data_IF_322264479721
#
_entry.id   IF_322264479721
#
_cell.length_a   1.000
_cell.length_b   1.000
_cell.length_c   1.000
_cell.angle_alpha   90.00
_cell.angle_beta   90.00
_cell.angle_gamma   90.00
#
_symmetry.space_group_name_H-M   'P 1'
#
loop_
_entity.id
_entity.type
_entity.pdbx_description
1 polymer ?
#
# COMPACT_ATOMS: atom_id res chain seq x y z
N UNK A 1 18.30 39.21 11.08
CA UNK A 1 19.01 37.81 10.38
C UNK A 1 19.26 36.93 11.43
N UNK A 2 19.47 36.47 12.73
CA UNK A 2 19.98 35.56 13.69
C UNK A 2 18.50 34.97 13.92
N UNK A 3 17.50 35.51 13.94
CA UNK A 3 15.94 34.48 13.83
C UNK A 3 15.50 33.74 13.21
N UNK A 4 15.97 33.86 11.75
CA UNK A 4 15.88 33.02 11.01
C UNK A 4 16.78 31.58 10.95
N UNK A 5 17.93 31.92 11.42
CA UNK A 5 18.67 30.41 11.65
C UNK A 5 18.53 29.77 12.56
N UNK A 6 17.55 29.91 13.69
CA UNK A 6 17.06 29.35 14.61
C UNK A 6 15.60 28.37 13.68
N UNK A 7 15.00 28.61 12.72
CA UNK A 7 13.97 28.34 12.97
C UNK A 7 14.51 27.09 11.68
N UNK A 8 14.68 25.77 12.09
CA UNK A 8 14.62 24.42 11.77
C UNK A 8 13.42 24.26 11.63
N UNK A 9 13.02 24.29 10.40
CA UNK A 9 12.05 23.91 10.05
C UNK A 9 11.93 21.93 9.78
N UNK A 10 11.26 21.64 11.36
CA UNK A 10 11.54 19.92 10.90
C UNK A 10 10.23 19.45 10.38
N UNK A 11 10.58 18.83 9.35
CA UNK A 11 9.54 17.94 8.43
C UNK A 11 9.25 17.00 9.92
N UNK A 12 7.96 16.78 9.99
CA UNK A 12 7.17 15.97 10.68
C UNK A 12 7.69 14.41 10.42
N UNK A 13 8.05 13.86 9.51
CA UNK A 13 9.02 12.84 9.34
C UNK A 13 9.74 12.62 9.90
N UNK A 14 11.05 13.50 9.66
CA UNK A 14 12.19 13.40 10.49
C UNK A 14 12.18 13.88 11.95
N UNK A 15 11.64 14.16 12.01
CA UNK A 15 11.07 14.66 13.85
C UNK A 15 10.63 13.11 14.25
N UNK A 16 9.26 12.73 13.70
CA UNK A 16 9.05 11.45 13.93
C UNK A 16 9.98 10.23 14.09
N UNK A 17 10.82 9.76 13.45
CA UNK A 17 12.30 9.27 12.93
C UNK A 17 12.99 9.54 14.22
N UNK A 18 13.53 10.55 14.50
CA UNK A 18 14.54 11.14 15.89
C UNK A 18 13.79 11.07 17.31
N UNK A 19 12.44 11.26 17.02
CA UNK A 19 12.26 10.84 18.43
C UNK A 19 12.39 9.60 19.17
N UNK A 20 11.67 8.86 17.80
CA UNK A 20 11.61 6.97 17.60
C UNK A 20 13.26 6.80 18.10
N UNK A 21 14.15 7.49 17.89
CA UNK A 21 15.18 7.07 17.72
C UNK A 21 15.95 7.03 19.18
N UNK A 22 16.12 8.34 19.73
CA UNK A 22 16.04 8.61 21.19
C UNK A 22 15.70 7.90 22.28
N UNK A 23 13.81 7.68 21.90
CA UNK A 23 13.36 7.07 23.08
C UNK A 23 13.85 5.36 22.90
N UNK A 24 14.41 4.80 21.97
CA UNK A 24 15.08 3.64 21.55
C UNK A 24 16.72 3.44 22.35
N UNK A 25 17.46 4.30 22.10
CA UNK A 25 18.59 4.56 22.77
C UNK A 25 18.46 4.77 24.21
N UNK A 26 17.62 5.69 24.95
CA UNK A 26 17.09 5.22 26.08
C UNK A 26 16.60 4.67 26.98
N UNK A 27 15.95 3.83 26.15
CA UNK A 27 15.12 2.76 26.51
C UNK A 27 16.22 1.47 26.75
N UNK A 28 16.87 1.51 25.74
CA UNK A 28 17.84 0.43 25.78
C UNK A 28 19.51 0.69 26.44
N UNK A 29 19.42 1.62 26.20
CA UNK A 29 20.82 2.19 27.00
C UNK A 29 20.67 2.35 28.55
N UNK A 30 19.40 2.54 28.97
CA UNK A 30 19.14 2.83 30.70
C UNK A 30 18.67 1.49 30.99
N UNK A 31 18.40 0.35 30.13
CA UNK A 31 18.36 -0.82 31.00
C UNK A 31 19.21 -1.45 30.77
N UNK A 32 20.49 -1.62 30.15
CA UNK A 32 21.68 -2.02 29.98
C UNK A 32 22.46 -1.28 31.24
N UNK A 33 22.09 -0.21 31.28
CA UNK A 33 22.89 -0.02 32.80
C UNK A 33 22.53 -0.20 34.00
N UNK A 34 21.20 -0.48 34.29
CA UNK A 34 20.99 -1.28 34.96
C UNK A 34 20.98 -2.68 35.42
N UNK A 35 21.13 -3.26 33.83
CA UNK A 35 20.91 -4.71 33.78
C UNK A 35 22.89 -4.90 34.00
N UNK A 36 23.56 -4.18 33.19
CA UNK A 36 25.05 -4.63 33.28
C UNK A 36 25.67 -4.34 34.57
N UNK A 37 25.54 -3.25 35.29
CA UNK A 37 25.53 -3.26 36.92
C UNK A 37 25.29 -4.65 37.82
N UNK A 38 24.66 -5.63 37.20
CA UNK A 38 24.31 -6.31 38.42
C UNK A 38 24.81 -7.45 38.03
N UNK A 39 25.05 -7.80 36.31
CA UNK A 39 25.38 -9.33 35.70
C UNK A 39 26.57 -9.19 35.07
N UNK A 40 27.47 -7.56 35.12
CA UNK A 40 28.52 -7.58 34.15
C UNK A 40 28.34 -7.05 32.75
N UNK A 41 29.12 -6.23 31.91
CA UNK A 41 28.60 -5.63 30.79
C UNK A 41 28.68 -6.35 29.70
N UNK A 42 29.36 -7.55 29.13
CA UNK A 42 28.93 -8.55 28.55
C UNK A 42 27.73 -9.34 28.14
N UNK A 43 27.34 -9.74 29.62
CA UNK A 43 26.18 -10.49 29.69
C UNK A 43 24.94 -9.64 29.73
N UNK A 44 25.01 -8.51 30.43
CA UNK A 44 24.02 -7.37 30.60
C UNK A 44 23.55 -7.07 29.06
N UNK A 45 24.59 -6.94 27.78
CA UNK A 45 24.18 -6.76 26.77
C UNK A 45 23.42 -7.67 25.72
N UNK A 46 23.69 -8.69 26.06
CA UNK A 46 23.22 -10.17 25.37
C UNK A 46 21.25 -9.78 25.85
N UNK A 47 21.74 -9.82 27.25
CA UNK A 47 20.01 -9.99 28.16
C UNK A 47 19.09 -8.93 27.12
N UNK A 48 20.04 -7.72 27.62
CA UNK A 48 19.27 -6.51 27.18
C UNK A 48 19.00 -6.43 25.76
N UNK A 49 19.49 -7.05 25.01
CA UNK A 49 19.66 -7.54 23.25
C UNK A 49 18.38 -8.35 23.04
N UNK A 50 18.16 -9.75 23.84
CA UNK A 50 17.63 -10.44 23.59
C UNK A 50 16.08 -10.13 24.19
N UNK A 51 16.19 -9.58 24.99
CA UNK A 51 14.49 -8.93 25.58
C UNK A 51 14.37 -8.24 24.92
N UNK A 52 14.79 -6.96 24.10
CA UNK A 52 14.70 -6.01 23.01
C UNK A 52 14.10 -6.33 21.50
N UNK A 53 14.82 -7.58 21.09
CA UNK A 53 14.22 -8.13 20.13
C UNK A 53 13.28 -9.33 20.31
N UNK A 54 13.21 -9.86 21.39
CA UNK A 54 11.59 -10.62 21.80
C UNK A 54 10.63 -10.03 21.82
N UNK A 55 11.08 -8.67 22.44
CA UNK A 55 9.77 -7.48 22.20
C UNK A 55 9.20 -7.21 21.02
N UNK A 56 10.18 -6.88 20.18
CA UNK A 56 9.92 -6.41 18.60
C UNK A 56 9.67 -7.53 18.19
N UNK A 57 9.93 -8.82 18.03
CA UNK A 57 8.79 -9.89 17.88
C UNK A 57 7.41 -9.93 17.82
N UNK A 58 7.21 -9.19 19.27
CA UNK A 58 5.69 -9.23 19.59
C UNK A 58 5.40 -8.60 19.30
N UNK A 59 5.54 -7.59 19.22
CA UNK A 59 5.12 -5.88 18.71
C UNK A 59 4.75 -5.73 17.18
N UNK A 60 6.45 -7.01 15.99
CA UNK A 60 5.47 -6.61 15.34
C UNK A 60 5.10 -7.68 14.75
N UNK A 61 4.43 -9.14 15.11
CA UNK A 61 3.67 -9.91 14.93
C UNK A 61 2.60 -9.04 15.35
N UNK A 62 1.73 -8.53 16.34
CA UNK A 62 0.62 -7.41 16.40
C UNK A 62 0.49 -6.60 15.47
N UNK A 63 1.27 -6.10 15.37
CA UNK A 63 1.56 -4.87 13.94
C UNK A 63 1.49 -5.70 12.59
N UNK A 64 1.60 -6.61 12.37
CA UNK A 64 1.23 -7.37 11.30
C UNK A 64 -0.38 -8.25 11.44
N UNK A 65 -0.66 -8.74 12.62
CA UNK A 65 -2.47 -9.13 12.81
C UNK A 65 -3.47 -7.85 12.12
N UNK A 66 -3.03 -6.85 13.08
CA UNK A 66 -4.12 -5.72 13.13
C UNK A 66 -3.48 -4.37 12.29
N UNK A 67 -2.54 -4.77 11.25
CA UNK A 67 -2.39 -3.58 10.34
C UNK A 67 -1.93 -2.07 10.94
N UNK A 68 -1.77 -2.09 12.33
CA UNK A 68 -0.92 -0.51 12.76
C UNK A 68 0.61 -0.93 12.71
N UNK A 69 1.08 0.51 13.19
CA UNK A 69 2.73 0.59 13.63
C UNK A 69 3.08 0.87 12.34
N UNK A 70 4.41 0.73 11.94
CA UNK A 70 5.00 0.67 10.34
C UNK A 70 4.48 0.29 8.95
N UNK A 71 3.98 0.98 8.32
CA UNK A 71 2.76 0.39 7.03
C UNK A 71 3.97 1.02 6.00
N UNK A 72 3.57 -0.22 5.32
CA UNK A 72 3.99 -0.25 3.76
C UNK A 72 2.75 0.96 3.10
N UNK A 73 3.53 1.22 1.77
CA UNK A 73 2.35 1.74 0.54
C UNK A 73 1.21 0.93 0.73
N UNK A 74 0.17 2.10 0.96
CA UNK A 74 -1.18 1.56 0.68
C UNK A 74 -1.53 0.94 -0.96
N UNK A 75 -2.89 0.08 -1.14
CA UNK A 75 -3.44 0.18 -2.28
C UNK A 75 -3.65 1.27 -2.99
N UNK A 76 -3.51 1.33 -4.36
CA UNK A 76 -3.87 2.23 -5.35
C UNK A 76 -3.65 1.86 -6.64
N UNK A 77 -4.27 2.73 -7.60
CA UNK A 77 -4.23 2.02 -9.13
C UNK A 77 -2.66 2.94 -9.67
N UNK A 78 -2.86 2.65 -10.50
CA UNK A 78 -1.58 3.04 -11.55
C UNK A 78 -2.14 2.92 -12.77
N UNK A 79 -1.20 3.91 -13.64
CA UNK A 79 -1.84 4.02 -15.12
C UNK A 79 -1.02 1.81 -15.54
N UNK A 80 -2.10 1.65 -16.38
CA UNK A 80 -1.92 0.02 -17.08
C UNK A 80 -0.99 0.71 -18.53
N UNK A 81 0.02 -0.36 -18.77
CA UNK A 81 0.86 -0.50 -19.97
C UNK A 81 -0.11 -1.34 -20.96
N UNK A 82 0.17 -1.44 -21.82
CA UNK A 82 1.15 0.02 -22.63
C UNK A 82 0.61 1.31 -23.68
N UNK A 83 -0.82 1.42 -23.07
CA UNK A 83 -1.77 2.87 -23.38
C UNK A 83 -2.87 2.57 -21.88
N UNK A 84 -2.59 3.78 -21.63
CA UNK A 84 -3.29 4.66 -20.13
C UNK A 84 -4.53 5.40 -20.61
N UNK A 85 -4.68 5.97 -21.62
CA UNK A 85 -5.63 6.84 -22.00
C UNK A 85 -6.09 6.79 -23.42
N UNK A 86 -7.41 6.19 -23.26
CA UNK A 86 -8.03 6.10 -24.94
C UNK A 86 -9.14 6.89 -25.18
N UNK A 87 -8.68 7.79 -26.07
CA UNK A 87 -9.53 8.60 -26.93
C UNK A 87 -10.86 8.66 -27.19
N UNK A 88 -11.45 7.34 -27.48
CA UNK A 88 -12.52 6.74 -28.25
C UNK A 88 -12.94 5.56 -27.82
N UNK A 89 -13.95 5.48 -27.50
CA UNK A 89 -14.36 3.93 -27.30
C UNK A 89 -14.76 2.91 -28.46
N UNK A 90 -14.03 3.15 -29.84
CA UNK A 90 -13.57 2.68 -31.02
C UNK A 90 -12.44 1.67 -30.51
N UNK A 91 -11.65 2.79 -29.92
CA UNK A 91 -9.79 2.24 -29.96
C UNK A 91 -9.75 1.09 -28.81
N UNK A 92 -11.39 1.06 -28.02
CA UNK A 92 -10.76 -0.01 -26.75
C UNK A 92 -10.22 -1.53 -27.40
N UNK A 93 -10.85 -1.49 -28.46
CA UNK A 93 -10.13 -2.71 -29.17
C UNK A 93 -8.77 -2.53 -29.71
N UNK A 94 -8.48 -1.81 -30.16
CA UNK A 94 -7.18 -1.70 -30.36
C UNK A 94 -5.84 -1.53 -29.74
N UNK A 95 -6.45 -0.65 -28.47
CA UNK A 95 -5.55 -0.92 -27.12
C UNK A 95 -6.01 -2.58 -26.22
N UNK A 96 -6.64 -3.50 -26.81
CA UNK A 96 -6.62 -4.80 -26.11
C UNK A 96 -7.34 -4.92 -24.99
N UNK A 97 -8.13 -4.04 -24.83
CA UNK A 97 -9.17 -4.16 -23.74
C UNK A 97 -10.47 -4.78 -24.11
N UNK A 98 -10.67 -5.07 -25.08
CA UNK A 98 -12.03 -5.74 -25.21
C UNK A 98 -11.80 -6.39 -26.92
N UNK A 99 -12.07 -7.39 -26.98
CA UNK A 99 -11.84 -8.35 -28.32
C UNK A 99 -12.75 -8.35 -29.74
N UNK A 100 -13.48 -7.66 -29.62
CA UNK A 100 -14.63 -7.18 -30.75
C UNK A 100 -14.30 -5.86 -30.58
N UNK A 101 -14.46 -5.22 -31.84
CA UNK A 101 -14.41 -3.83 -32.13
C UNK A 101 -15.76 -3.17 -31.76
N UNK A 102 -16.11 -2.30 -31.30
CA UNK A 102 -17.42 -1.63 -31.37
C UNK A 102 -17.45 -0.91 -32.73
N UNK A 103 -18.25 -0.79 -33.87
CA UNK A 103 -18.58 0.35 -34.67
C UNK A 103 -18.65 1.61 -34.11
N UNK A 104 -18.36 2.56 -34.93
CA UNK A 104 -18.80 3.65 -34.80
C UNK A 104 -20.01 4.19 -35.12
N UNK A 105 -20.68 4.28 -33.86
CA UNK A 105 -22.50 4.87 -34.20
C UNK A 105 -22.88 6.24 -34.22
N UNK A 106 -24.02 6.29 -34.71
CA UNK A 106 -24.10 7.81 -35.30
C UNK A 106 -24.00 9.17 -34.37
N UNK A 107 -23.63 8.67 -32.98
CA UNK A 107 -23.67 9.56 -32.10
C UNK A 107 -22.21 9.01 -31.00
N UNK A 108 -21.57 9.66 -30.37
CA UNK A 108 -20.13 9.39 -29.19
C UNK A 108 -21.12 8.25 -28.30
N UNK A 109 -22.16 9.04 -28.02
CA UNK A 109 -22.73 8.43 -26.39
C UNK A 109 -23.41 6.99 -26.82
N UNK A 110 -23.90 6.76 -28.29
CA UNK A 110 -24.31 5.17 -28.66
C UNK A 110 -23.36 4.24 -28.97
N UNK A 111 -21.75 4.83 -29.08
CA UNK A 111 -20.69 4.34 -29.61
C UNK A 111 -20.53 4.17 -28.12
N UNK A 112 -20.27 4.43 -26.97
CA UNK A 112 -19.78 4.60 -25.71
C UNK A 112 -20.76 3.38 -24.86
N UNK A 113 -22.67 3.39 -25.31
CA UNK A 113 -23.20 2.41 -24.75
C UNK A 113 -23.04 0.66 -25.34
N UNK A 114 -22.67 1.18 -26.90
CA UNK A 114 -21.84 -0.31 -27.38
C UNK A 114 -20.82 -0.59 -26.69
N UNK A 115 -19.90 0.00 -26.25
CA UNK A 115 -18.72 -0.56 -25.81
C UNK A 115 -18.78 -0.59 -24.40
N UNK A 116 -20.07 -0.11 -23.84
CA UNK A 116 -20.26 -0.80 -22.29
C UNK A 116 -21.08 -1.69 -21.93
N UNK A 117 -21.68 -2.27 -23.66
CA UNK A 117 -22.37 -3.92 -23.40
C UNK A 117 -21.18 -4.76 -24.05
N UNK A 118 -20.61 -3.85 -24.69
CA UNK A 118 -19.46 -5.18 -25.06
C UNK A 118 -18.42 -5.99 -24.34
N UNK A 119 -18.07 -4.68 -22.68
CA UNK A 119 -17.36 -4.83 -21.82
C UNK A 119 -18.05 -5.71 -20.62
N UNK A 120 -19.32 -5.83 -20.59
CA UNK A 120 -19.74 -6.49 -19.82
C UNK A 120 -19.95 -7.77 -20.32
N UNK A 121 -20.10 -8.00 -21.56
CA UNK A 121 -20.12 -9.17 -22.12
C UNK A 121 -18.98 -9.90 -21.98
N UNK A 122 -17.95 -9.63 -22.21
CA UNK A 122 -16.65 -9.90 -21.93
C UNK A 122 -15.75 -10.14 -20.50
N UNK A 123 -16.66 -9.79 -19.37
CA UNK A 123 -16.80 -9.74 -18.14
C UNK A 123 -16.01 -9.00 -17.13
N UNK A 124 -16.47 -7.37 -17.95
CA UNK A 124 -16.22 -5.99 -16.85
C UNK A 124 -17.26 -6.36 -16.27
N UNK A 125 -16.79 -5.97 -14.97
CA UNK A 125 -18.14 -5.71 -14.45
C UNK A 125 -18.36 -3.85 -13.68
N UNK A 126 -19.54 -3.54 -14.14
CA UNK A 126 -19.40 -2.28 -14.31
C UNK A 126 -19.82 -2.02 -12.39
N UNK A 127 -19.13 -1.18 -11.44
CA UNK A 127 -18.99 -0.95 -10.54
C UNK A 127 -20.49 -0.08 -9.86
N UNK A 128 -21.19 -0.45 -8.78
CA UNK A 128 -22.62 0.81 -8.30
C UNK A 128 -21.45 1.81 -7.65
N UNK A 129 -22.44 2.84 -7.62
CA UNK A 129 -22.22 3.89 -7.03
C UNK A 129 -21.95 4.63 -5.94
N UNK A 130 -22.55 3.71 -5.02
CA UNK A 130 -22.02 3.25 -3.65
C UNK A 130 -20.66 2.45 -3.22
N UNK A 131 -19.83 1.39 -4.17
CA UNK A 131 -18.72 1.09 -4.09
C UNK A 131 -17.40 1.93 -4.21
N UNK A 132 -17.06 1.55 -3.02
CA UNK A 132 -15.93 2.62 -2.19
C UNK A 132 -14.74 2.12 -3.38
N UNK A 133 -14.33 1.26 -4.13
CA UNK A 133 -13.39 1.35 -5.05
C UNK A 133 -13.89 1.73 -6.37
N UNK A 134 -15.33 2.24 -6.72
CA UNK A 134 -15.29 2.93 -7.97
C UNK A 134 -14.67 4.73 -7.59
N UNK A 135 -15.00 4.99 -5.86
CA UNK A 135 -14.63 6.39 -5.87
C UNK A 135 -12.85 6.21 -5.49
N UNK A 136 -12.20 5.41 -5.24
CA UNK A 136 -10.71 5.25 -5.31
C UNK A 136 -10.02 5.28 -7.09
N UNK A 137 -10.89 4.75 -7.57
CA UNK A 137 -10.47 4.59 -9.08
C UNK A 137 -11.05 5.55 -9.80
N UNK A 138 -11.95 6.61 -9.75
CA UNK A 138 -12.29 7.98 -9.69
C UNK A 138 -11.42 8.96 -9.84
N UNK A 139 -10.62 8.71 -8.15
CA UNK A 139 -9.74 9.70 -7.34
C UNK A 139 -8.39 9.33 -8.65
N UNK A 140 -8.12 7.98 -8.60
CA UNK A 140 -6.45 7.75 -9.45
C UNK A 140 -6.35 8.24 -10.90
N UNK A 141 -7.90 7.93 -11.13
CA UNK A 141 -8.27 8.76 -12.93
C UNK A 141 -7.55 9.75 -13.08
N UNK A 142 -8.37 11.03 -11.93
CA UNK A 142 -8.32 12.08 -11.89
C UNK A 142 -6.96 12.86 -12.12
N UNK A 143 -5.88 11.86 -10.77
CA UNK A 143 -4.85 12.50 -10.44
C UNK A 143 -4.24 12.10 -12.00
N UNK A 144 -3.94 11.23 -12.97
CA UNK A 144 -3.63 10.26 -14.11
C UNK A 144 -4.00 11.24 -15.16
N UNK A 145 -5.65 12.00 -15.34
CA UNK A 145 -5.79 12.98 -16.45
C UNK A 145 -5.29 14.69 -15.71
N UNK A 146 -5.28 14.84 -14.94
CA UNK A 146 -5.13 16.20 -14.68
C UNK A 146 -3.51 16.50 -14.51
N UNK A 147 -2.93 15.64 -13.62
CA UNK A 147 -1.03 15.92 -13.15
C UNK A 147 -0.44 15.05 -14.17
N UNK A 148 -0.76 13.87 -14.42
CA UNK A 148 0.46 13.22 -15.19
C UNK A 148 0.02 13.53 -16.82
N UNK A 149 -0.97 13.23 -17.26
CA UNK A 149 -1.08 13.64 -18.79
C UNK A 149 -1.67 15.04 -18.97
N UNK A 150 -2.11 15.55 -17.68
CA UNK A 150 -2.41 17.10 -17.95
C UNK A 150 -3.43 17.31 -19.44
N UNK A 151 -4.21 16.46 -19.30
CA UNK A 151 -5.69 16.29 -20.74
C UNK A 151 -6.66 17.14 -20.40
N UNK A 152 -6.85 17.37 -18.73
CA UNK A 152 -8.04 18.20 -18.55
C UNK A 152 -7.50 18.40 -17.08
N UNK A 153 -8.56 19.85 -17.45
CA UNK A 153 -8.36 20.82 -15.79
C UNK A 153 -9.23 19.83 -14.95
N UNK A 154 -9.27 20.57 -13.92
CA UNK A 154 -10.02 20.00 -12.81
C UNK A 154 -11.27 20.47 -12.95
N UNK A 155 -12.39 20.04 -12.58
CA UNK A 155 -14.00 20.42 -13.71
C UNK A 155 -13.85 20.60 -14.88
N UNK A 156 -13.59 19.86 -15.81
CA UNK A 156 -13.32 20.15 -17.14
C UNK A 156 -14.05 18.75 -17.97
N UNK A 157 -14.78 17.60 -17.04
CA UNK A 157 -14.89 16.53 -17.30
C UNK A 157 -16.11 15.92 -16.02
N UNK A 158 -16.67 14.97 -16.39
CA UNK A 158 -17.28 14.27 -15.59
C UNK A 158 -16.76 12.19 -15.86
N UNK A 159 -17.07 11.91 -14.81
CA UNK A 159 -17.01 9.99 -14.75
C UNK A 159 -18.55 9.60 -14.74
N UNK A 160 -18.30 9.07 -15.77
CA UNK A 160 -19.65 8.40 -15.91
C UNK A 160 -19.90 6.73 -15.41
N UNK A 161 -19.08 6.10 -16.05
CA UNK A 161 -18.48 5.11 -15.44
C UNK A 161 -17.44 4.56 -14.90
N UNK A 162 -17.37 3.10 -14.15
CA UNK A 162 -16.13 2.18 -13.94
C UNK A 162 -16.42 1.33 -14.24
N UNK A 163 -15.47 0.48 -14.53
CA UNK A 163 -15.76 -1.01 -15.14
C UNK A 163 -14.43 -1.52 -14.49
N UNK A 164 -14.70 -2.96 -13.47
CA UNK A 164 -13.68 -3.81 -12.94
C UNK A 164 -13.38 -5.14 -13.85
N UNK A 165 -12.12 -5.39 -13.59
CA UNK A 165 -12.06 -6.87 -14.35
C UNK A 165 -10.62 -7.46 -13.33
N UNK A 166 -10.82 -8.83 -12.96
CA UNK A 166 -9.89 -9.45 -12.04
C UNK A 166 -9.98 -9.55 -11.11
N UNK A 167 -8.83 -9.37 -10.22
CA UNK A 167 -8.63 -9.56 -8.98
C UNK A 167 -8.99 -11.24 -7.68
N UNK A 168 -9.56 -11.71 -8.79
CA UNK A 168 -9.58 -13.27 -7.94
C UNK A 168 -8.36 -13.78 -7.50
N UNK A 169 -9.20 -14.24 -6.30
CA UNK A 169 -7.87 -15.17 -5.50
C UNK A 169 -7.87 -16.28 -5.57
N UNK A 170 -6.60 -17.19 -5.66
CA UNK A 170 -6.02 -18.54 -6.08
C UNK A 170 -5.43 -19.01 -4.91
N UNK A 171 -5.53 -20.23 -4.54
CA UNK A 171 -6.06 -21.30 -4.62
C UNK A 171 -7.13 -21.24 -4.16
N UNK A 172 -8.72 -21.03 -4.81
CA UNK A 172 -10.14 -21.26 -4.40
C UNK A 172 -10.36 -22.57 -4.32
N UNK A 173 -10.04 -22.78 -2.71
CA UNK A 173 -10.71 -23.77 -1.82
C UNK A 173 -12.39 -24.29 -1.62
N UNK A 174 -12.77 -23.50 -0.83
CA UNK A 174 -13.76 -22.87 -0.51
C UNK A 174 -13.99 -21.88 0.45
N UNK A 175 -15.26 -21.17 0.50
CA UNK A 175 -15.32 -19.82 0.87
C UNK A 175 -14.91 -19.76 2.55
N UNK A 176 -15.23 -20.94 3.11
CA UNK A 176 -14.08 -20.73 4.64
C UNK A 176 -12.60 -21.06 4.40
N UNK A 177 -12.07 -21.17 3.72
CA UNK A 177 -10.80 -21.68 3.44
C UNK A 177 -10.08 -20.23 2.50
N UNK A 178 -10.65 -19.08 2.00
CA UNK A 178 -10.62 -17.83 1.58
C UNK A 178 -8.94 -17.69 1.89
N UNK A 179 -8.86 -17.32 3.65
CA UNK A 179 -7.96 -16.60 4.21
C UNK A 179 -6.31 -17.57 3.66
N UNK A 180 -6.69 -18.74 2.88
CA UNK A 180 -5.82 -19.47 2.28
C UNK A 180 -5.13 -18.83 1.06
N UNK A 181 -5.70 -18.29 0.51
CA UNK A 181 -5.66 -17.87 -0.95
C UNK A 181 -5.04 -16.43 -1.64
N UNK A 182 -3.45 -17.10 -1.35
CA UNK A 182 -2.24 -15.77 -0.86
C UNK A 182 -2.41 -15.04 -2.07
N UNK A 183 -2.20 -15.53 -3.06
CA UNK A 183 -2.42 -15.28 -4.94
C UNK A 183 -3.51 -14.49 -5.52
N UNK A 184 -3.35 -13.37 -5.94
CA UNK A 184 -4.22 -12.67 -6.90
C UNK A 184 -4.46 -12.51 -8.39
N UNK A 185 -5.04 -12.79 -8.75
CA UNK A 185 -4.95 -12.73 -10.38
C UNK A 185 -4.80 -10.58 -11.06
N UNK A 186 -4.02 -10.00 -11.93
CA UNK A 186 -4.16 -8.97 -11.99
C UNK A 186 -5.91 -8.32 -11.79
N UNK A 187 -5.66 -6.71 -11.28
CA UNK A 187 -7.17 -6.78 -11.26
C UNK A 187 -6.89 -4.59 -12.22
N UNK A 188 -7.87 -4.67 -13.10
CA UNK A 188 -7.95 -3.82 -13.81
C UNK A 188 -9.12 -3.33 -13.70
N UNK A 189 -8.87 -1.09 -13.71
CA UNK A 189 -10.07 -0.43 -13.98
C UNK A 189 -10.19 0.26 -15.28
N UNK A 190 -11.06 0.24 -15.64
CA UNK A 190 -11.57 1.15 -16.80
C UNK A 190 -12.78 2.68 -16.22
N UNK A 191 -11.99 3.67 -16.31
CA UNK A 191 -12.65 4.91 -16.08
C UNK A 191 -13.39 5.65 -17.07
N UNK A 192 -14.41 5.63 -17.13
CA UNK A 192 -15.13 6.67 -18.23
C UNK A 192 -15.48 7.74 -18.13
N UNK A 193 -14.77 8.75 -18.89
CA UNK A 193 -14.84 10.33 -18.48
C UNK A 193 -15.53 11.07 -19.89
N UNK A 194 -16.74 11.58 -19.65
CA UNK A 194 -16.97 12.64 -20.78
C UNK A 194 -16.53 13.92 -20.36
N UNK A 195 -16.13 15.17 -21.35
CA UNK A 195 -16.29 16.44 -21.43
C UNK A 195 -17.45 16.55 -20.95
N UNK A 196 -17.35 18.00 -20.33
CA UNK A 196 -18.59 18.97 -20.00
C UNK A 196 -18.66 19.84 -20.84
N UNK A 197 -19.91 20.23 -21.13
CA UNK A 197 -19.93 22.12 -21.77
C UNK A 197 -19.37 23.22 -21.27
N UNK A 198 -18.72 24.01 -21.49
CA UNK A 198 -18.49 24.84 -21.16
C UNK A 198 -19.18 25.87 -20.26
N UNK A 199 -19.84 26.04 -18.96
CA UNK A 199 -20.42 26.64 -18.47
C UNK A 199 -19.83 28.33 -18.32
N UNK A 200 -20.98 29.69 -18.59
CA UNK A 200 -20.43 30.49 -17.95
C UNK A 200 -20.57 31.07 -17.02
N UNK A 201 -19.81 31.25 -15.66
CA UNK A 201 -19.74 31.30 -14.56
C UNK A 201 -20.06 32.96 -14.38
N UNK A 202 -21.18 32.79 -13.55
CA UNK A 202 -21.46 34.19 -13.36
C UNK A 202 -21.51 34.87 -11.85
N UNK A 203 -20.41 35.75 -11.48
CA UNK A 203 -20.15 36.43 -9.96
C UNK A 203 -21.13 36.12 -9.01
N UNK A 204 -21.12 35.82 -8.08
CA UNK A 204 -22.46 35.82 -7.12
C UNK A 204 -23.34 34.44 -7.02
N UNK A 205 -23.37 33.88 -8.25
CA UNK A 205 -24.77 33.12 -8.01
C UNK A 205 -23.73 31.59 -8.09
N UNK A 206 -24.55 30.78 -7.22
CA UNK A 206 -23.68 29.26 -7.08
C UNK A 206 -23.40 28.77 -8.76
N UNK A 207 -22.60 27.44 -9.08
CA UNK A 207 -22.05 27.10 -10.61
C UNK A 207 -23.37 26.16 -10.95
N UNK A 208 -23.53 26.31 -11.77
CA UNK A 208 -24.67 25.18 -12.53
C UNK A 208 -24.17 24.02 -12.45
N UNK A 209 -25.16 22.97 -12.27
CA UNK A 209 -24.72 21.59 -12.57
C UNK A 209 -23.45 21.05 -13.81
N UNK A 210 -22.67 20.54 -13.35
CA UNK A 210 -21.80 20.26 -14.97
C UNK A 210 -22.71 19.00 -16.09
N UNK A 211 -22.85 19.65 -17.01
CA UNK A 211 -23.66 19.03 -17.80
C UNK A 211 -22.46 18.35 -19.00
N UNK A 212 -22.66 16.72 -19.24
CA UNK A 212 -21.77 16.31 -20.21
C UNK A 212 -22.16 16.50 -21.46
N UNK A 213 -20.92 16.79 -22.13
CA UNK A 213 -20.99 16.88 -23.76
C UNK A 213 -21.48 15.62 -24.85
N UNK A 214 -22.51 15.51 -25.12
CA UNK A 214 -22.99 14.16 -25.88
C UNK A 214 -22.03 14.59 -27.59
N UNK A 215 -21.59 15.57 -27.58
CA UNK A 215 -21.03 15.79 -28.90
C UNK A 215 -19.74 15.59 -29.36
N UNK A 216 -18.99 15.35 -28.19
CA UNK A 216 -17.51 14.57 -27.86
C UNK A 216 -17.60 13.23 -27.80
N UNK A 217 -16.44 12.72 -28.28
CA UNK A 217 -16.00 11.37 -27.38
C UNK A 217 -15.72 10.88 -26.28
N UNK A 218 -16.17 9.77 -25.62
CA UNK A 218 -15.95 9.85 -24.21
C UNK A 218 -14.47 8.81 -24.20
N UNK A 219 -13.80 9.50 -23.19
CA UNK A 219 -12.71 8.76 -23.22
C UNK A 219 -12.63 7.91 -22.01
N UNK A 220 -11.44 7.26 -22.17
CA UNK A 220 -11.64 6.26 -20.81
C UNK A 220 -9.78 5.84 -20.28
N UNK A 221 -9.67 6.14 -18.88
CA UNK A 221 -8.43 5.52 -18.48
C UNK A 221 -8.24 4.01 -17.98
N UNK A 222 -7.77 3.76 -18.56
CA UNK A 222 -7.37 2.41 -18.12
C UNK A 222 -6.27 2.20 -17.53
N UNK A 223 -6.39 1.23 -15.88
CA UNK A 223 -5.67 1.43 -14.37
C UNK A 223 -5.57 -0.23 -14.44
N UNK A 224 -4.30 -0.57 -13.69
CA UNK A 224 -3.69 -1.58 -13.15
C UNK A 224 -3.94 -1.13 -11.46
N UNK A 225 -4.03 -2.26 -10.41
CA UNK A 225 -4.58 -2.32 -9.33
C UNK A 225 -3.13 -2.59 -8.98
N UNK A 226 -2.49 -1.83 -8.06
CA UNK A 226 -1.15 -2.31 -7.23
C UNK A 226 -1.94 -2.38 -5.64
N UNK A 227 -1.89 -3.38 -5.44
CA UNK A 227 -1.96 -4.22 -4.18
C UNK A 227 -1.34 -3.64 -2.58
N UNK A 228 -0.46 -3.10 -3.23
CA UNK A 228 1.03 -2.00 -2.24
C UNK A 228 1.13 -3.08 -1.15
N UNK A 229 1.84 -2.78 -0.41
CA UNK A 229 3.01 -3.73 0.57
C UNK A 229 2.04 -3.04 2.30
N UNK A 230 1.26 -2.87 2.45
CA UNK A 230 0.89 -2.29 3.68
C UNK A 230 1.43 -2.84 5.07
N UNK A 231 1.31 -4.32 5.18
CA UNK A 231 1.64 -5.17 6.11
C UNK A 231 3.11 -5.47 5.88
N UNK A 232 3.61 -5.15 4.68
CA UNK A 232 5.36 -6.00 4.82
C UNK A 232 6.43 -5.76 5.54
N UNK A 233 6.12 -3.87 6.17
CA UNK A 233 7.42 -3.56 7.02
C UNK A 233 6.92 -4.24 8.29
N UNK A 234 6.10 -4.82 8.62
CA UNK A 234 5.86 -5.58 9.85
C UNK A 234 5.76 -7.03 9.93
N UNK A 235 5.84 -7.50 8.81
CA UNK A 235 6.69 -9.44 8.83
C UNK A 235 7.55 -9.06 9.00
N UNK A 236 8.64 -7.87 8.01
CA UNK A 236 10.10 -8.00 7.74
C UNK A 236 10.64 -7.92 9.33
N UNK A 237 10.31 -6.84 10.24
CA UNK A 237 10.37 -6.55 11.58
C UNK A 237 9.97 -7.94 12.33
N UNK A 238 8.70 -8.31 11.94
CA UNK A 238 8.40 -9.84 13.18
C UNK A 238 9.63 -11.12 12.65
N UNK A 239 9.98 -11.65 11.52
CA UNK A 239 11.29 -12.69 11.39
C UNK A 239 12.01 -11.67 11.40
N UNK A 240 12.62 -10.78 11.16
CA UNK A 240 14.10 -10.53 11.70
C UNK A 240 14.38 -10.21 12.57
N UNK A 241 13.23 -9.55 13.96
CA UNK A 241 13.71 -9.53 15.38
C UNK A 241 13.54 -11.05 15.71
N UNK A 242 12.51 -11.98 15.64
CA UNK A 242 13.07 -13.06 16.01
C UNK A 242 14.23 -14.08 15.61
N UNK A 243 14.62 -14.00 14.32
CA UNK A 243 15.51 -14.47 14.23
C UNK A 243 16.80 -14.48 14.69
N UNK A 244 16.98 -12.64 15.32
CA UNK A 244 17.73 -12.08 16.11
C UNK A 244 17.82 -12.62 17.43
N UNK A 245 16.87 -12.31 18.15
CA UNK A 245 16.33 -13.10 19.51
C UNK A 245 16.36 -14.80 19.09
N UNK A 246 16.31 -15.17 18.73
CA UNK A 246 16.81 -16.92 18.65
C UNK A 246 18.55 -17.17 18.69
N UNK A 247 19.04 -16.60 17.77
CA UNK A 247 20.48 -16.16 17.67
C UNK A 247 21.03 -15.75 19.09
N UNK A 248 20.29 -14.56 19.89
CA UNK A 248 20.70 -14.22 21.12
C UNK A 248 20.93 -15.29 22.48
N UNK A 249 19.55 -15.68 21.84
CA UNK A 249 18.98 -16.83 23.05
C UNK A 249 20.16 -18.18 22.92
N UNK A 250 20.69 -18.53 21.65
CA UNK A 250 21.57 -19.25 21.35
C UNK A 250 22.53 -19.05 22.39
N UNK A 251 22.85 -17.92 21.89
CA UNK A 251 24.49 -17.56 22.71
C UNK A 251 24.49 -17.22 23.82
N UNK A 252 23.48 -17.13 24.70
CA UNK A 252 23.26 -17.06 25.88
C UNK A 252 23.25 -18.70 26.82
N UNK A 253 22.28 -19.45 25.72
CA UNK A 253 22.11 -20.97 26.13
C UNK A 253 23.71 -21.74 25.96
N UNK A 254 24.27 -20.99 25.19
CA UNK A 254 25.48 -22.20 24.88
C UNK A 254 27.13 -21.23 26.28
N UNK A 255 26.54 -19.90 26.41
CA UNK A 255 27.69 -19.67 27.70
C UNK A 255 27.26 -20.04 28.91
N UNK A 256 25.53 -20.62 28.90
CA UNK A 256 25.17 -21.11 30.52
C UNK A 256 25.97 -22.52 30.87
N UNK A 257 26.16 -23.30 29.48
CA UNK A 257 27.04 -24.54 29.10
C UNK A 257 28.00 -24.73 29.53
N UNK A 258 28.48 -23.46 29.01
CA UNK A 258 29.97 -23.17 29.12
C UNK A 258 30.39 -23.02 30.53
N UNK A 259 29.94 -22.55 31.41
CA UNK A 259 29.36 -21.98 32.67
C UNK A 259 29.60 -23.04 33.70
N UNK A 260 28.47 -24.21 33.07
CA UNK A 260 28.52 -25.50 33.50
C UNK A 260 29.46 -26.23 33.91
N UNK A 261 30.09 -26.26 32.35
CA UNK A 261 31.17 -27.64 32.51
C UNK A 261 32.67 -27.39 33.36
N UNK A 262 33.03 -25.96 33.80
CA UNK A 262 33.94 -25.02 33.63
C UNK A 262 33.34 -24.93 35.22
N UNK A 263 32.43 -25.21 36.16
CA UNK A 263 32.02 -25.34 37.41
C UNK A 263 31.91 -26.94 37.39
N UNK A 264 31.91 -27.70 37.03
CA UNK A 264 31.73 -29.16 37.60
C UNK A 264 33.12 -29.72 37.17
N UNK A 265 34.24 -29.07 35.76
CA UNK A 265 35.49 -29.40 35.92
C UNK A 265 36.40 -29.08 37.05
N UNK A 266 35.89 -27.99 38.18
CA UNK A 266 36.88 -27.55 39.34
C UNK A 266 36.36 -28.31 40.36
N UNK A 267 35.44 -29.06 40.36
CA UNK A 267 34.99 -29.87 41.44
C UNK A 267 35.40 -31.93 41.17
N UNK A 268 36.18 -31.56 40.16
CA UNK A 268 37.20 -33.10 40.03
C UNK A 268 37.98 -33.27 41.12
N UNK A 269 38.00 -33.89 42.05
CA UNK A 269 38.96 -34.22 43.37
C UNK A 269 40.31 -34.18 42.23
N UNK A 270 40.96 -33.43 43.39
CA UNK A 270 42.48 -33.94 42.86
C UNK A 270 43.32 -35.44 43.56
N UNK A 271 43.12 -36.34 42.71
CA UNK A 271 44.19 -37.37 43.03
C UNK A 271 45.57 -37.24 43.41
N UNK A 272 45.20 -37.50 45.14
CA UNK A 272 46.12 -37.63 45.68
C UNK A 272 47.21 -38.44 45.52
#
# INVERSE_FOLDING_TARGET
MLSTLLAISWQPEIRGIVVVLIAVVVLIGGTYLLVGSNVGARLGILIVLAAFFGWMTVMGAIWWTYGIGLKGPVPTWKPADPVTIIRDAALLNTAGIIDVSVADAATPVETSKAAATQLQAEGWTLLDEADPQRGQAVASSDAILQTEAKEFAAGDYLSVAVFDRGGERFPKINDSLDFVAFFHKARYALVEVVPIVPQRVEPGRAPARPVADETQPHRYVYMIRDLGAKRRPAILITFGSALIFAILCLLLHRRDLALRENLDGDKSPVKA
#
